data_IF_350629275404
#
_entry.id   IF_350629275404
#
_cell.length_a   1.000
_cell.length_b   1.000
_cell.length_c   1.000
_cell.angle_alpha   90.00
_cell.angle_beta   90.00
_cell.angle_gamma   90.00
#
_symmetry.space_group_name_H-M   'P 1'
#
loop_
_entity.id
_entity.type
_entity.pdbx_description
1 polymer ?
#
# COMPACT_ATOMS: atom_id res chain seq x y z
N UNK A 1 -13.10 12.04 6.45
CA UNK A 1 -13.36 10.99 7.66
C UNK A 1 -12.66 9.95 7.12
N UNK A 2 -11.96 9.56 7.66
CA UNK A 2 -11.07 8.33 6.87
C UNK A 2 -11.38 6.83 7.81
N UNK A 3 -12.50 6.15 6.99
CA UNK A 3 -13.08 5.22 7.65
C UNK A 3 -12.10 3.77 7.61
N UNK A 4 -11.87 2.68 9.04
CA UNK A 4 -10.84 1.88 9.12
C UNK A 4 -11.99 0.27 8.47
N UNK A 5 -12.47 -0.30 7.48
CA UNK A 5 -12.43 -1.08 7.16
C UNK A 5 -11.61 -2.35 7.76
N UNK A 6 -12.21 -3.43 8.40
CA UNK A 6 -11.33 -4.72 9.02
C UNK A 6 -10.30 -5.51 7.81
N UNK A 7 -11.25 -5.45 6.72
CA UNK A 7 -9.89 -5.84 5.75
C UNK A 7 -8.83 -5.04 5.64
N UNK A 8 -8.78 -3.89 5.33
CA UNK A 8 -7.80 -2.90 5.23
C UNK A 8 -6.71 -3.21 6.55
N UNK A 9 -7.31 -3.21 7.66
CA UNK A 9 -6.83 -3.23 8.81
C UNK A 9 -6.23 -4.55 9.28
N UNK A 10 -6.49 -5.79 8.48
CA UNK A 10 -5.56 -6.81 8.96
C UNK A 10 -4.55 -7.02 7.59
N UNK A 11 -4.54 -6.29 6.33
CA UNK A 11 -3.79 -6.24 5.62
C UNK A 11 -2.40 -5.44 5.76
N UNK A 12 -2.86 -4.12 6.55
CA UNK A 12 -1.65 -3.08 7.48
C UNK A 12 -1.16 -3.67 8.75
N UNK A 13 -1.53 -4.74 9.32
CA UNK A 13 -0.81 -6.16 10.30
C UNK A 13 0.14 -6.66 9.47
N UNK A 14 -0.12 -7.15 7.93
CA UNK A 14 0.59 -8.11 7.25
C UNK A 14 1.57 -7.33 7.00
N UNK A 15 1.37 -5.95 6.00
CA UNK A 15 2.63 -5.14 5.70
C UNK A 15 3.65 -4.64 6.37
N UNK A 16 3.43 -4.58 7.80
CA UNK A 16 3.88 -3.93 8.88
C UNK A 16 4.82 -4.86 9.25
N UNK A 17 4.48 -6.48 8.79
CA UNK A 17 5.11 -7.74 9.27
C UNK A 17 6.20 -7.80 8.24
N UNK A 18 5.78 -6.93 6.84
CA UNK A 18 7.01 -7.20 5.88
C UNK A 18 7.67 -6.99 5.48
N UNK A 19 7.42 -5.02 6.05
CA UNK A 19 8.30 -3.91 5.27
C UNK A 19 8.44 -2.86 6.84
N UNK A 20 9.28 -2.04 6.34
CA UNK A 20 9.52 -1.30 7.63
C UNK A 20 8.95 0.15 7.45
N UNK A 21 7.81 -0.03 7.58
CA UNK A 21 7.00 1.28 7.12
C UNK A 21 6.09 1.99 8.58
N UNK A 22 5.75 3.32 8.07
CA UNK A 22 4.98 4.13 9.64
C UNK A 22 3.45 3.39 9.43
N UNK A 23 2.89 3.29 10.77
CA UNK A 23 1.50 2.93 10.30
C UNK A 23 0.39 3.78 9.48
N UNK A 24 0.32 5.17 9.08
CA UNK A 24 0.04 5.81 8.25
C UNK A 24 0.38 5.15 6.89
N UNK A 25 1.79 5.21 6.53
CA UNK A 25 2.24 4.70 5.01
C UNK A 25 1.47 3.20 4.75
N UNK A 26 1.70 2.51 5.54
CA UNK A 26 1.16 0.80 5.56
C UNK A 26 -0.27 0.76 5.52
N UNK A 27 -1.36 1.68 6.00
CA UNK A 27 -2.63 2.21 5.62
C UNK A 27 -3.18 2.64 4.21
N UNK A 28 -2.30 3.30 3.81
CA UNK A 28 -2.37 4.32 2.32
C UNK A 28 -1.88 2.99 1.69
N UNK A 29 -0.54 2.12 2.00
CA UNK A 29 -0.50 0.93 0.60
C UNK A 29 -1.81 -0.14 0.72
N UNK A 30 -2.40 -0.78 2.12
CA UNK A 30 -3.17 -1.83 2.44
C UNK A 30 -4.61 -0.68 1.60
N UNK A 31 -4.74 0.34 1.45
CA UNK A 31 -6.37 1.19 0.86
C UNK A 31 -5.71 0.54 -0.68
N UNK A 32 -4.82 0.84 -0.99
CA UNK A 32 -4.71 0.95 -2.93
C UNK A 32 -4.55 -0.29 -3.08
N UNK A 33 -3.78 -1.63 -2.17
CA UNK A 33 -3.85 -2.99 -2.38
C UNK A 33 -6.00 -2.97 -2.67
N UNK A 34 -6.34 -2.97 -1.42
CA UNK A 34 -7.74 -3.29 -1.41
C UNK A 34 -8.77 -2.44 -2.80
N UNK A 35 -8.27 -1.53 -3.21
CA UNK A 35 -8.83 -0.90 -4.44
C UNK A 35 -8.56 -1.27 -5.50
N UNK A 36 -6.98 -2.25 -5.52
CA UNK A 36 -7.11 -2.98 -7.39
C UNK A 36 -7.55 -2.96 -7.92
N UNK A 37 -8.52 -3.26 -8.86
CA UNK A 37 -9.26 -3.79 -9.76
C UNK A 37 -8.40 -5.20 -10.47
N UNK A 38 -8.90 -6.25 -9.52
CA UNK A 38 -8.09 -7.52 -10.26
C UNK A 38 -6.93 -7.96 -9.25
N UNK A 39 -6.52 -9.13 -10.02
CA UNK A 39 -5.06 -9.40 -9.78
C UNK A 39 -4.32 -9.04 -10.98
N UNK A 40 -4.73 -8.89 -12.09
CA UNK A 40 -3.98 -8.59 -12.94
C UNK A 40 -3.21 -7.01 -13.66
N UNK A 41 -4.33 -5.95 -12.88
CA UNK A 41 -4.31 -4.82 -13.40
C UNK A 41 -3.03 -4.10 -12.72
N UNK A 42 -1.88 -3.49 -13.39
CA UNK A 42 -0.67 -2.87 -12.79
C UNK A 42 -1.42 -1.80 -12.52
N UNK A 43 -1.32 -1.33 -10.88
CA UNK A 43 -2.23 0.09 -10.72
C UNK A 43 -0.81 0.69 -10.57
N UNK A 44 -1.16 1.76 -10.73
CA UNK A 44 -0.22 3.05 -10.12
C UNK A 44 -0.24 3.74 -8.45
N UNK A 45 0.67 3.72 -8.23
CA UNK A 45 0.98 3.78 -6.56
C UNK A 45 2.01 5.23 -6.73
N UNK A 46 1.47 6.73 -6.65
CA UNK A 46 2.40 8.18 -6.58
C UNK A 46 2.57 8.11 -4.71
N UNK A 47 4.21 8.18 -4.55
CA UNK A 47 4.50 8.81 -3.18
C UNK A 47 6.06 9.19 -3.13
N UNK A 48 5.93 10.13 -2.39
CA UNK A 48 7.56 10.41 -2.19
C UNK A 48 8.15 9.89 -1.38
N UNK A 49 7.89 9.20 -0.20
CA UNK A 49 8.84 8.61 0.91
C UNK A 49 9.05 7.09 0.34
N UNK A 50 10.53 6.72 0.40
CA UNK A 50 11.34 5.96 0.17
C UNK A 50 10.95 4.48 -0.05
N UNK A 51 10.93 4.81 1.59
CA UNK A 51 10.57 3.07 2.15
C UNK A 51 8.60 2.90 2.13
N UNK A 52 7.90 3.48 1.49
CA UNK A 52 6.76 3.66 0.73
C UNK A 52 6.90 2.86 -0.50
N UNK A 53 7.84 4.22 -1.36
CA UNK A 53 8.06 3.19 -2.38
C UNK A 53 8.58 2.23 -2.86
N UNK A 54 9.60 1.85 -2.08
CA UNK A 54 9.85 0.07 -1.93
C UNK A 54 9.11 -0.94 -1.73
N UNK A 55 8.17 -0.63 -1.01
CA UNK A 55 7.16 -1.48 -0.40
C UNK A 55 5.99 -1.68 -1.39
N UNK A 56 5.49 -0.28 -1.84
CA UNK A 56 4.73 -0.41 -2.98
C UNK A 56 5.19 -0.90 -4.15
N UNK A 57 6.09 -0.89 -4.74
CA UNK A 57 6.70 -1.85 -5.70
C UNK A 57 6.97 -3.33 -5.65
N UNK A 58 7.10 -3.48 -4.03
CA UNK A 58 7.44 -5.06 -3.70
C UNK A 58 6.03 -5.98 -3.76
N UNK A 59 4.22 -5.43 -3.17
CA UNK A 59 3.52 -5.08 -3.48
C UNK A 59 2.79 -5.63 -4.56
N UNK A 60 3.92 -5.05 -5.56
CA UNK A 60 3.21 -5.18 -7.70
C UNK A 60 2.76 -3.80 -7.65
N UNK A 61 2.60 -2.80 -7.51
CA UNK A 61 2.16 -1.40 -7.85
C UNK A 61 3.69 -0.87 -8.79
N UNK A 62 3.41 -0.22 -10.04
CA UNK A 62 4.00 0.60 -10.72
C UNK A 62 4.49 1.73 -9.62
N UNK A 63 5.84 2.55 -9.46
CA UNK A 63 5.80 3.67 -8.46
C UNK A 63 6.09 4.58 -9.68
N UNK A 64 5.35 5.46 -9.91
CA UNK A 64 5.59 6.67 -10.61
C UNK A 64 6.37 7.90 -9.69
N UNK A 65 7.09 8.35 -10.44
CA UNK A 65 8.04 9.61 -9.98
C UNK A 65 7.59 10.70 -10.10
N UNK A 66 7.64 11.50 -8.82
CA UNK A 66 7.37 12.51 -8.84
C UNK A 66 8.10 13.53 -7.86
#
# INVERSE_FOLDING_TARGET
MVELVPEVVARVHDLLARHVLGAGDALQLASALALRPGEEASAEFVCWDDQLRAAASAEGFVVLPT
#
